data_IF_363694679126
#
_entry.id   IF_363694679126
#
_cell.length_a   1.000
_cell.length_b   1.000
_cell.length_c   1.000
_cell.angle_alpha   90.00
_cell.angle_beta   90.00
_cell.angle_gamma   90.00
#
_symmetry.space_group_name_H-M   'P 1'
#
loop_
_entity.id
_entity.type
_entity.pdbx_description
1 polymer ?
#
# COMPACT_ATOMS: atom_id res chain seq x y z
N UNK A 1 34.97 11.12 -59.76
CA UNK A 1 35.07 10.76 -58.31
C UNK A 1 33.79 11.01 -57.46
N UNK A 2 32.79 10.44 -57.28
CA UNK A 2 31.66 10.58 -56.48
C UNK A 2 32.51 9.95 -54.69
N UNK A 3 32.38 11.43 -54.02
CA UNK A 3 32.84 10.84 -52.50
C UNK A 3 31.78 10.53 -51.78
N UNK A 4 31.08 9.38 -50.86
CA UNK A 4 30.42 8.23 -50.50
C UNK A 4 30.60 9.10 -48.92
N UNK A 5 29.41 10.06 -48.29
CA UNK A 5 29.39 10.44 -46.85
C UNK A 5 28.44 9.19 -46.43
N UNK A 6 29.45 8.92 -45.35
CA UNK A 6 28.61 8.03 -44.14
C UNK A 6 28.20 8.47 -42.71
N UNK A 7 26.49 8.82 -42.96
CA UNK A 7 25.91 9.03 -41.78
C UNK A 7 25.95 8.50 -40.74
N UNK A 8 26.19 8.40 -39.29
CA UNK A 8 26.54 7.03 -38.31
C UNK A 8 25.23 8.05 -37.81
N UNK A 9 23.93 7.51 -37.93
CA UNK A 9 23.11 7.74 -36.87
C UNK A 9 22.55 7.18 -35.82
N UNK A 10 23.91 7.83 -34.47
CA UNK A 10 23.34 7.48 -33.28
C UNK A 10 21.84 7.48 -32.91
N UNK A 11 21.47 6.55 -32.41
CA UNK A 11 19.85 5.98 -32.02
C UNK A 11 20.24 6.12 -30.60
N UNK A 12 19.63 6.68 -29.85
CA UNK A 12 19.69 6.77 -28.48
C UNK A 12 18.29 6.29 -28.00
N UNK A 13 18.26 4.85 -27.57
CA UNK A 13 17.51 4.37 -26.91
C UNK A 13 17.24 5.10 -25.61
N UNK A 14 16.37 5.70 -25.20
CA UNK A 14 16.19 5.90 -23.69
C UNK A 14 15.46 4.98 -23.04
N UNK A 15 16.42 3.91 -22.24
CA UNK A 15 16.07 3.01 -21.01
C UNK A 15 15.61 3.69 -20.07
N UNK A 16 14.24 3.55 -19.90
CA UNK A 16 13.13 3.84 -18.89
C UNK A 16 13.89 2.83 -17.43
N UNK A 17 14.23 3.43 -16.64
CA UNK A 17 14.27 2.48 -15.50
C UNK A 17 12.98 2.26 -14.86
N UNK A 18 13.30 1.11 -14.43
CA UNK A 18 12.04 1.02 -13.51
C UNK A 18 11.50 1.57 -12.26
N UNK A 19 10.59 2.10 -12.04
CA UNK A 19 10.67 2.73 -10.21
C UNK A 19 10.40 1.53 -9.26
N UNK A 20 11.93 1.93 -9.16
CA UNK A 20 11.94 0.65 -7.23
C UNK A 20 11.55 1.15 -6.23
N UNK A 21 10.74 0.25 -6.20
CA UNK A 21 9.71 0.95 -4.58
C UNK A 21 11.20 1.28 -3.16
N UNK A 22 11.13 2.15 -3.05
CA UNK A 22 12.26 2.77 -1.58
C UNK A 22 12.24 1.43 -1.03
N UNK A 23 13.66 0.85 -0.56
CA UNK A 23 14.00 -0.22 0.40
C UNK A 23 13.52 0.07 1.89
N UNK A 24 12.59 1.46 1.84
CA UNK A 24 13.00 1.63 3.63
C UNK A 24 11.57 1.03 4.12
N UNK A 25 11.18 0.88 5.51
CA UNK A 25 10.32 0.09 5.40
C UNK A 25 9.53 0.90 7.22
N UNK A 26 8.66 1.48 7.15
CA UNK A 26 8.09 2.12 8.15
C UNK A 26 7.24 1.07 8.80
N UNK A 27 8.28 0.07 9.66
CA UNK A 27 7.46 -1.24 10.87
C UNK A 27 6.67 0.07 12.03
N UNK A 28 5.61 -0.72 12.21
CA UNK A 28 5.00 -0.71 13.48
C UNK A 28 4.62 1.26 13.08
N UNK A 29 4.29 1.43 12.10
CA UNK A 29 3.92 2.70 12.10
C UNK A 29 2.94 3.41 12.68
N UNK A 30 2.17 2.76 12.99
CA UNK A 30 1.05 3.44 14.25
C UNK A 30 1.66 3.28 15.40
N UNK A 31 2.90 2.87 15.67
CA UNK A 31 3.24 3.12 17.16
C UNK A 31 3.79 4.93 17.10
N UNK A 32 3.31 5.48 16.07
CA UNK A 32 4.27 7.02 16.04
C UNK A 32 3.33 7.67 16.11
N UNK A 33 3.88 9.30 16.54
CA UNK A 33 3.02 10.03 17.05
C UNK A 33 2.14 10.67 16.04
N UNK A 34 2.47 10.14 14.61
CA UNK A 34 1.69 10.77 13.74
C UNK A 34 1.56 10.04 12.46
N UNK A 35 1.34 9.01 12.62
CA UNK A 35 1.05 7.61 12.08
C UNK A 35 0.60 7.51 10.54
N UNK A 36 1.20 7.19 9.15
CA UNK A 36 1.04 7.27 8.06
C UNK A 36 1.96 8.28 7.46
N UNK A 37 1.46 10.14 8.01
CA UNK A 37 1.95 11.50 7.78
C UNK A 37 3.21 11.25 7.63
N UNK A 38 4.26 10.89 8.39
CA UNK A 38 5.85 10.72 8.61
C UNK A 38 6.30 9.59 8.00
N UNK A 39 5.79 8.25 7.75
CA UNK A 39 6.43 7.66 7.08
C UNK A 39 6.04 7.92 5.45
N UNK A 40 4.95 8.32 5.36
CA UNK A 40 4.43 8.97 3.58
C UNK A 40 5.34 10.64 3.44
N UNK A 41 5.82 10.89 4.08
CA UNK A 41 6.26 12.35 4.03
C UNK A 41 7.41 12.24 3.42
N UNK A 42 8.08 10.64 4.38
CA UNK A 42 9.91 10.18 3.96
C UNK A 42 9.63 9.63 2.82
N UNK A 43 8.62 9.00 2.06
CA UNK A 43 8.16 8.28 0.30
C UNK A 43 9.07 6.91 0.97
N UNK A 44 8.68 6.17 2.21
CA UNK A 44 8.56 4.64 1.94
C UNK A 44 8.09 3.94 1.54
N UNK A 45 8.89 2.83 1.10
CA UNK A 45 7.78 1.86 0.12
C UNK A 45 7.25 0.93 0.87
N UNK A 46 7.34 0.90 2.06
CA UNK A 46 6.45 0.09 2.89
C UNK A 46 6.11 0.53 4.25
N UNK A 47 4.49 0.59 4.39
CA UNK A 47 3.89 1.14 5.82
C UNK A 47 3.25 -0.06 6.36
N UNK A 48 3.87 -0.50 7.67
CA UNK A 48 3.15 -1.46 8.37
C UNK A 48 1.59 -1.50 9.42
N UNK A 49 0.63 -2.24 9.34
CA UNK A 49 -0.42 -1.74 9.81
C UNK A 49 -0.89 -3.11 10.76
N UNK A 50 -0.50 -3.09 11.76
CA UNK A 50 -1.29 -4.30 12.76
C UNK A 50 -2.81 -4.03 12.82
N UNK A 51 -3.79 -4.86 12.57
CA UNK A 51 -4.73 -4.69 12.67
C UNK A 51 -5.55 -5.85 13.59
N UNK A 52 -6.43 -5.39 14.21
CA UNK A 52 -7.85 -6.33 15.13
C UNK A 52 -8.89 -6.35 14.32
N UNK A 53 -9.55 -7.02 14.70
CA UNK A 53 -10.96 -7.28 14.28
C UNK A 53 -11.76 -7.34 15.88
N UNK A 54 -12.37 -6.51 15.40
CA UNK A 54 -13.42 -6.10 16.93
C UNK A 54 -14.23 -5.80 16.59
N UNK A 55 -15.67 -6.80 17.02
CA UNK A 55 -17.27 -6.48 15.94
C UNK A 55 -16.96 -6.65 14.86
N UNK A 56 -17.26 -5.48 14.18
CA UNK A 56 -17.42 -5.15 12.37
C UNK A 56 -16.28 -4.36 12.61
N UNK A 57 -15.58 -3.80 13.08
CA UNK A 57 -14.26 -2.24 13.07
C UNK A 57 -13.44 -2.84 12.97
N UNK A 58 -12.41 -2.34 12.08
CA UNK A 58 -10.56 -3.06 11.97
C UNK A 58 -10.00 -1.83 12.79
N UNK A 59 -9.59 -2.27 13.93
CA UNK A 59 -8.70 -1.47 14.54
C UNK A 59 -7.40 -1.60 14.84
N UNK A 60 -6.26 -0.97 14.55
CA UNK A 60 -5.01 -0.79 14.52
C UNK A 60 -4.71 -0.66 16.02
N UNK A 61 -3.54 -1.87 16.52
CA UNK A 61 -2.65 -1.76 17.73
C UNK A 61 -1.85 -3.15 17.15
N UNK A 62 -0.89 -3.12 18.22
CA UNK A 62 0.06 -4.38 18.29
C UNK A 62 -0.39 -5.26 19.20
N UNK A 63 -0.81 -4.81 20.34
CA UNK A 63 -1.94 -6.02 21.16
C UNK A 63 -2.83 -5.31 21.71
N UNK A 64 -3.64 -6.45 22.10
CA UNK A 64 -5.17 -6.25 22.59
C UNK A 64 -5.53 -5.22 23.63
N UNK A 65 -4.58 -5.14 24.58
CA UNK A 65 -4.51 -4.09 25.43
C UNK A 65 -4.35 -2.42 25.31
N UNK A 66 -3.69 -2.10 23.28
CA UNK A 66 -3.84 -1.25 22.78
C UNK A 66 -4.66 -0.68 21.97
N UNK A 67 -6.05 -1.16 22.36
CA UNK A 67 -6.79 -1.01 21.34
C UNK A 67 -7.97 0.39 21.75
N UNK A 68 -8.09 1.37 21.13
CA UNK A 68 -8.59 2.11 20.95
C UNK A 68 -9.66 2.47 20.38
N UNK A 69 -10.91 2.66 20.04
CA UNK A 69 -11.75 2.21 18.99
C UNK A 69 -11.78 3.89 18.02
N UNK A 70 -11.11 4.65 18.77
CA UNK A 70 -10.39 5.96 17.39
C UNK A 70 -9.49 5.77 16.46
N UNK A 71 -8.78 4.53 16.53
CA UNK A 71 -7.76 4.04 15.95
C UNK A 71 -7.97 3.26 15.22
N UNK A 72 -8.64 3.30 14.29
CA UNK A 72 -9.36 2.30 13.16
C UNK A 72 -8.59 2.81 11.95
N UNK A 73 -8.39 1.31 11.24
CA UNK A 73 -7.11 2.04 9.72
C UNK A 73 -8.29 2.61 8.77
N UNK A 74 -9.08 3.33 8.64
CA UNK A 74 -9.83 4.09 8.05
C UNK A 74 -9.63 5.63 8.53
N UNK A 75 -9.22 5.60 10.03
CA UNK A 75 -8.45 6.76 10.34
C UNK A 75 -7.11 6.83 10.02
N UNK A 76 -6.18 5.93 10.54
CA UNK A 76 -4.44 6.20 10.39
C UNK A 76 -4.36 5.78 9.31
N UNK A 77 -5.20 5.18 8.31
CA UNK A 77 -4.33 4.45 6.90
C UNK A 77 -5.24 4.78 5.69
N UNK A 78 -6.14 4.29 5.70
CA UNK A 78 -7.21 4.53 4.12
C UNK A 78 -7.45 5.95 3.99
N UNK A 79 -8.10 6.93 4.58
CA UNK A 79 -8.41 8.24 4.27
C UNK A 79 -7.15 8.49 4.16
N UNK A 80 -6.39 8.67 4.49
CA UNK A 80 -4.99 9.88 4.01
C UNK A 80 -4.91 9.51 3.37
N UNK A 81 -4.71 8.20 2.79
CA UNK A 81 -4.11 7.60 1.43
C UNK A 81 -4.46 7.50 0.57
N UNK A 82 -6.08 7.71 0.71
CA UNK A 82 -7.09 8.20 -0.77
C UNK A 82 -6.62 9.58 -0.93
N UNK A 83 -6.55 10.07 -0.24
CA UNK A 83 -6.38 11.97 -0.09
C UNK A 83 -5.31 12.14 -1.04
N UNK A 84 -4.40 11.29 -0.54
CA UNK A 84 -2.80 11.37 -1.13
C UNK A 84 -2.87 10.72 -2.51
N UNK A 85 -3.33 9.86 -3.29
CA UNK A 85 -3.57 9.29 -4.46
C UNK A 85 -4.89 10.13 -5.12
N UNK A 86 -5.97 10.74 -4.62
CA UNK A 86 -6.28 11.58 -5.35
C UNK A 86 -5.54 13.25 -5.80
N UNK A 87 -4.59 13.13 -4.69
CA UNK A 87 -4.06 14.91 -4.63
C UNK A 87 -3.05 14.51 -5.63
N UNK A 88 -2.50 13.50 -5.86
CA UNK A 88 -1.37 12.72 -6.89
C UNK A 88 -1.63 12.67 -8.30
N UNK A 89 -2.93 12.65 -8.67
CA UNK A 89 -3.76 12.43 -10.00
C UNK A 89 -3.48 10.41 -9.82
N UNK A 90 -4.19 10.29 -9.07
CA UNK A 90 -4.20 8.48 -9.10
C UNK A 90 -2.81 7.84 -8.81
N UNK A 91 -1.86 8.56 -8.09
CA UNK A 91 -0.84 7.72 -7.89
C UNK A 91 -0.42 7.82 -6.47
N UNK A 92 -0.28 6.25 -5.97
CA UNK A 92 0.68 6.65 -4.20
C UNK A 92 1.39 7.60 -4.15
N UNK A 93 2.36 7.88 -4.82
CA UNK A 93 3.25 9.51 -4.83
C UNK A 93 3.46 9.87 -5.83
N UNK A 94 3.85 11.31 -5.44
CA UNK A 94 3.71 12.33 -6.83
C UNK A 94 4.91 11.55 -8.06
N UNK A 95 6.01 11.28 -7.68
CA UNK A 95 7.22 10.73 -8.54
C UNK A 95 6.65 9.44 -9.04
N UNK A 96 5.23 8.80 -8.89
CA UNK A 96 5.04 7.40 -9.62
C UNK A 96 5.69 6.27 -8.54
N UNK A 97 6.69 6.55 -7.71
CA UNK A 97 6.72 5.56 -6.73
C UNK A 97 5.70 4.78 -6.19
N UNK A 98 6.24 3.31 -6.15
CA UNK A 98 5.10 2.00 -5.34
C UNK A 98 5.03 2.46 -4.03
N UNK A 99 3.79 2.49 -3.25
CA UNK A 99 3.65 2.16 -2.17
C UNK A 99 2.96 0.75 -1.37
N UNK A 100 3.67 0.09 -0.90
CA UNK A 100 2.85 -1.11 -0.31
C UNK A 100 2.54 -0.61 1.29
N UNK A 101 0.97 -0.95 1.86
CA UNK A 101 0.17 -0.76 2.71
C UNK A 101 0.24 -2.28 3.12
N UNK A 102 1.27 -2.88 4.20
CA UNK A 102 1.28 -3.98 4.88
C UNK A 102 0.33 -4.34 5.96
N UNK A 103 -0.56 -4.99 5.84
CA UNK A 103 -1.73 -5.21 6.53
C UNK A 103 -1.61 -6.52 7.36
N UNK A 104 -1.45 -6.70 8.74
CA UNK A 104 -1.01 -7.67 9.41
C UNK A 104 -2.10 -7.89 10.05
N UNK A 105 -2.95 -9.60 9.94
CA UNK A 105 -3.84 -10.01 10.84
C UNK A 105 -3.29 -10.94 12.13
N UNK A 106 -3.77 -9.74 13.38
CA UNK A 106 -4.00 -9.95 14.51
C UNK A 106 -4.88 -10.83 15.06
N UNK A 107 -6.09 -11.34 14.08
CA UNK A 107 -7.62 -11.83 14.82
C UNK A 107 -7.32 -13.05 13.85
N UNK A 108 -8.45 -13.69 13.78
CA UNK A 108 -8.50 -14.92 12.64
C UNK A 108 -8.91 -14.28 11.33
N UNK A 109 -7.78 -15.14 10.73
CA UNK A 109 -7.66 -14.30 9.35
C UNK A 109 -9.04 -13.96 8.58
N UNK A 110 -9.60 -15.48 8.02
CA UNK A 110 -10.85 -15.46 7.31
C UNK A 110 -11.68 -14.54 7.58
N UNK A 111 -12.33 -14.24 8.61
CA UNK A 111 -12.97 -12.99 9.04
C UNK A 111 -12.17 -11.30 8.97
N UNK A 112 -11.67 -11.52 9.49
CA UNK A 112 -10.67 -10.10 9.21
C UNK A 112 -10.34 -9.73 7.93
N UNK A 113 -9.91 -10.93 7.00
CA UNK A 113 -9.81 -10.38 5.61
C UNK A 113 -10.74 -9.85 4.84
N UNK A 114 -11.97 -10.60 5.09
CA UNK A 114 -13.34 -10.58 4.81
C UNK A 114 -13.60 -8.84 4.92
N UNK A 115 -13.45 -8.85 6.42
CA UNK A 115 -14.39 -7.48 6.87
C UNK A 115 -13.24 -6.30 6.03
N UNK A 116 -11.83 -6.64 5.88
CA UNK A 116 -10.94 -5.30 4.85
C UNK A 116 -11.39 -5.49 3.76
N UNK A 117 -11.53 -6.76 3.32
CA UNK A 117 -12.14 -6.39 1.41
C UNK A 117 -13.28 -5.82 1.57
N UNK A 118 -13.89 -5.95 2.60
CA UNK A 118 -15.30 -5.38 2.40
C UNK A 118 -15.12 -3.72 2.45
N UNK A 119 -14.08 -3.29 3.69
CA UNK A 119 -13.97 -1.69 3.54
C UNK A 119 -13.78 -1.59 2.69
N UNK A 120 -12.11 -2.12 1.97
CA UNK A 120 -11.64 -1.63 0.27
C UNK A 120 -12.52 -1.01 -0.61
N UNK A 121 -13.80 -1.95 -0.48
CA UNK A 121 -14.53 -1.95 -1.78
C UNK A 121 -15.20 -0.25 -1.42
N UNK A 122 -15.15 0.24 -0.79
CA UNK A 122 -15.80 1.33 -0.16
C UNK A 122 -14.58 2.91 -0.83
N UNK A 123 -13.25 1.77 -0.83
CA UNK A 123 -12.28 3.11 -1.72
C UNK A 123 -11.92 3.05 -2.81
N UNK A 124 -12.71 3.35 -3.95
CA UNK A 124 -12.20 2.85 -5.27
C UNK A 124 -11.03 3.15 -5.61
N UNK A 125 -10.52 4.19 -5.24
CA UNK A 125 -9.25 5.19 -5.83
C UNK A 125 -7.80 4.35 -5.12
N UNK A 126 -7.85 3.26 -4.04
CA UNK A 126 -6.83 2.84 -3.47
C UNK A 126 -6.73 1.86 -4.62
N UNK A 127 -8.02 1.25 -4.97
CA UNK A 127 -8.53 -0.61 -5.50
C UNK A 127 -7.40 -0.08 -7.11
N UNK A 128 -7.86 0.99 -7.15
CA UNK A 128 -7.60 1.26 -8.97
C UNK A 128 -6.34 2.06 -8.90
N UNK A 129 -5.00 2.76 -7.85
CA UNK A 129 -4.14 2.97 -7.78
C UNK A 129 -3.09 1.85 -8.37
N UNK A 130 -2.28 2.03 -9.46
CA UNK A 130 -1.48 1.08 -9.60
C UNK A 130 -0.06 0.93 -9.10
N UNK A 131 0.18 1.89 -8.67
CA UNK A 131 1.59 2.29 -7.85
C UNK A 131 1.44 2.01 -6.13
N UNK A 132 -0.13 1.48 -5.84
CA UNK A 132 -0.34 0.96 -4.46
C UNK A 132 -0.59 -0.44 -4.32
N UNK A 133 0.01 -1.19 -3.59
CA UNK A 133 -0.23 -2.38 -3.08
C UNK A 133 -0.86 -2.52 -1.81
N UNK A 134 -1.40 -3.50 -1.68
CA UNK A 134 -2.36 -3.99 -0.40
C UNK A 134 -1.57 -5.21 -0.48
N UNK A 135 -0.84 -5.76 0.86
CA UNK A 135 -0.16 -6.99 1.22
C UNK A 135 -0.70 -7.53 2.45
N UNK A 136 -0.88 -9.03 2.39
CA UNK A 136 -1.34 -9.49 3.65
C UNK A 136 -0.41 -10.05 4.54
N UNK A 137 -0.21 -10.01 5.69
CA UNK A 137 0.65 -10.78 7.05
C UNK A 137 -0.28 -11.17 8.14
N UNK A 138 0.74 -12.31 9.25
CA UNK A 138 -0.32 -12.02 10.25
C UNK A 138 -1.07 -14.02 10.21
N UNK A 139 -1.99 -13.98 10.40
CA UNK A 139 -3.35 -14.69 10.70
C UNK A 139 -3.72 -15.38 9.26
N UNK A 140 -2.69 -15.27 7.82
CA UNK A 140 -3.48 -15.53 7.20
C UNK A 140 -4.20 -16.59 6.80
N UNK A 141 -4.95 -16.69 6.01
CA UNK A 141 -5.95 -17.60 5.81
C UNK A 141 -5.00 -18.42 4.80
N UNK A 142 -5.76 -20.04 4.54
CA UNK A 142 -5.04 -20.90 4.21
C UNK A 142 -4.63 -20.96 2.55
N UNK A 143 -3.70 -21.01 1.87
CA UNK A 143 -3.49 -20.18 0.79
C UNK A 143 -4.56 -21.09 -0.46
N UNK A 144 -5.22 -22.30 -0.12
CA UNK A 144 -6.46 -23.09 -0.54
C UNK A 144 -7.54 -21.85 -1.06
N UNK A 145 -7.88 -21.09 0.46
CA UNK A 145 -9.26 -20.25 0.11
C UNK A 145 -9.10 -19.09 -0.67
N UNK A 146 -7.01 -19.04 -1.27
CA UNK A 146 -7.10 -17.08 -1.89
C UNK A 146 -8.17 -16.77 -2.86
N UNK A 147 -8.53 -17.58 -3.65
CA UNK A 147 -8.76 -17.69 -4.75
C UNK A 147 -10.89 -17.12 -4.60
N UNK A 148 -11.16 -17.20 -3.25
CA UNK A 148 -12.10 -16.65 -2.53
C UNK A 148 -11.95 -14.77 -2.53
N UNK A 149 -10.92 -14.38 -2.66
CA UNK A 149 -10.61 -12.84 -2.41
C UNK A 149 -10.32 -12.16 -3.50
N UNK A 150 -10.49 -10.35 -3.39
CA UNK A 150 -10.03 -9.94 -4.76
C UNK A 150 -8.31 -9.74 -5.14
N UNK A 151 -8.04 -10.12 -6.33
CA UNK A 151 -6.73 -9.97 -6.81
C UNK A 151 -5.96 -9.04 -6.83
N UNK A 152 -6.40 -7.67 -6.35
CA UNK A 152 -5.78 -6.59 -6.05
C UNK A 152 -5.11 -6.63 -4.21
N UNK A 153 -5.38 -7.91 -3.59
CA UNK A 153 -5.06 -8.06 -2.53
C UNK A 153 -3.92 -9.33 -3.15
#
# INVERSE_FOLDING_TARGET
MRLLTFILTCLSFSVFAQPVASRIFAHNDYEKPEPFVKAYGLQVGYIEADIFLMEDELLVAHTPQELDKSKTIDVLYLKPLQAAIIKNGNKAYANGETLSLMIDLKTEGIQTLQTLVKKLETYPELKNCQSLRITISGNVPDPATWSEFPSYI
#
